data_IF_028107983593
#
_entry.id   IF_028107983593
#
_cell.length_a   1.000
_cell.length_b   1.000
_cell.length_c   1.000
_cell.angle_alpha   90.00
_cell.angle_beta   90.00
_cell.angle_gamma   90.00
#
_symmetry.space_group_name_H-M   'P 1'
#
loop_
_entity.id
_entity.type
_entity.pdbx_description
1 polymer ?
#
# COMPACT_ATOMS: atom_id res chain seq x y z
N UNK A 1 -5.50 -16.54 -14.34
CA UNK A 1 -3.90 -16.57 -14.26
C UNK A 1 -4.01 -16.57 -12.66
N UNK A 2 -3.49 -17.12 -12.05
CA UNK A 2 -3.23 -17.36 -10.48
C UNK A 2 -2.74 -15.81 -10.18
N UNK A 3 -3.12 -15.80 -8.91
CA UNK A 3 -2.80 -14.69 -8.15
C UNK A 3 -1.28 -14.59 -8.01
N UNK A 4 -0.51 -13.43 -8.64
CA UNK A 4 0.78 -13.47 -8.76
C UNK A 4 1.54 -12.44 -7.98
N UNK A 5 2.99 -12.67 -7.43
CA UNK A 5 3.41 -11.68 -6.68
C UNK A 5 4.87 -11.07 -8.10
N UNK A 6 5.08 -9.94 -8.11
CA UNK A 6 5.91 -9.68 -9.19
C UNK A 6 6.66 -8.28 -8.80
N UNK A 7 7.72 -7.89 -8.43
CA UNK A 7 9.00 -7.14 -8.22
C UNK A 7 8.57 -5.83 -9.63
N UNK A 8 8.50 -5.06 -8.72
CA UNK A 8 7.70 -4.05 -9.60
C UNK A 8 8.44 -2.63 -9.69
N UNK A 9 9.28 -2.38 -10.63
CA UNK A 9 10.39 -1.16 -10.47
C UNK A 9 8.88 0.15 -11.09
N UNK A 10 8.68 1.31 -9.69
CA UNK A 10 8.43 2.11 -10.28
C UNK A 10 9.24 3.13 -11.27
N UNK A 11 8.23 3.67 -12.26
CA UNK A 11 8.94 4.56 -13.58
C UNK A 11 9.67 5.75 -12.69
N UNK A 12 10.21 6.61 -13.38
CA UNK A 12 10.98 8.13 -13.61
C UNK A 12 10.14 8.81 -12.17
N UNK A 13 10.13 9.36 -11.34
CA UNK A 13 9.10 10.25 -10.66
C UNK A 13 8.47 11.51 -11.40
N UNK A 14 7.28 11.62 -11.68
CA UNK A 14 7.08 13.52 -11.93
C UNK A 14 7.12 14.32 -11.03
N UNK A 15 7.57 15.66 -11.28
CA UNK A 15 7.80 16.96 -10.43
C UNK A 15 6.05 16.94 -9.91
N UNK A 16 6.30 17.22 -8.85
CA UNK A 16 5.04 17.46 -7.77
C UNK A 16 5.15 19.27 -7.59
N UNK A 17 4.00 19.77 -7.85
CA UNK A 17 3.43 21.13 -7.11
C UNK A 17 4.23 21.86 -5.86
N UNK A 18 5.18 22.80 -6.08
CA UNK A 18 6.00 23.13 -4.71
C UNK A 18 5.13 22.90 -3.69
N UNK A 19 3.67 24.21 -3.92
CA UNK A 19 3.34 24.65 -2.86
C UNK A 19 2.44 22.56 -2.09
N UNK A 20 2.21 21.52 -3.09
CA UNK A 20 1.74 20.71 -2.18
C UNK A 20 3.01 19.84 -1.58
N UNK A 21 4.47 20.23 -1.98
CA UNK A 21 5.62 19.41 -1.60
C UNK A 21 5.60 20.24 -0.14
N UNK A 22 5.39 22.08 0.09
CA UNK A 22 5.38 22.05 1.05
C UNK A 22 4.23 22.47 1.89
N UNK A 23 3.42 21.94 1.54
CA UNK A 23 2.30 21.64 2.93
C UNK A 23 2.56 20.08 3.58
N UNK A 24 3.17 18.86 2.60
CA UNK A 24 3.15 17.42 3.18
C UNK A 24 4.07 17.73 4.15
N UNK A 25 5.04 18.29 4.00
CA UNK A 25 6.40 18.55 4.71
C UNK A 25 6.18 19.15 6.34
N UNK A 26 5.36 20.29 5.93
CA UNK A 26 5.19 21.00 7.38
C UNK A 26 4.08 20.18 8.17
N UNK A 27 3.35 19.13 7.49
CA UNK A 27 2.75 18.25 8.67
C UNK A 27 3.77 17.07 9.21
N UNK A 28 2.81 16.34 10.39
CA UNK A 28 3.29 15.64 11.17
C UNK A 28 3.42 14.06 10.20
N UNK A 29 4.45 13.23 10.10
CA UNK A 29 4.72 12.24 8.92
C UNK A 29 3.53 11.66 8.81
N UNK A 30 2.46 10.55 10.04
CA UNK A 30 1.26 10.19 9.56
C UNK A 30 0.36 11.07 8.65
N UNK A 31 0.44 11.98 9.19
CA UNK A 31 -1.02 13.05 8.69
C UNK A 31 -0.56 13.26 7.89
N UNK A 32 0.74 13.58 7.12
CA UNK A 32 1.38 13.74 5.76
C UNK A 32 0.73 12.27 5.12
N UNK A 33 1.17 11.45 5.33
CA UNK A 33 0.44 10.25 4.51
C UNK A 33 -0.59 9.99 4.09
N UNK A 34 -1.80 10.28 5.30
CA UNK A 34 -3.43 10.65 5.11
C UNK A 34 -3.38 11.78 4.18
N UNK A 35 -2.80 12.84 3.77
CA UNK A 35 -3.25 13.73 3.31
C UNK A 35 -2.32 13.10 1.73
N UNK A 36 -1.65 13.01 1.18
CA UNK A 36 -0.81 11.90 0.30
C UNK A 36 -2.08 11.09 -0.50
N UNK A 37 -2.65 10.11 0.53
CA UNK A 37 -3.47 9.28 0.06
C UNK A 37 -4.53 9.89 -0.27
N UNK A 38 -5.15 10.75 0.46
CA UNK A 38 -6.31 11.80 -0.46
C UNK A 38 -6.05 12.24 -1.71
N UNK A 39 -4.89 12.76 -1.83
CA UNK A 39 -4.04 13.44 -3.42
C UNK A 39 -4.09 12.34 -4.14
N UNK A 40 -3.87 11.41 -3.74
CA UNK A 40 -3.51 9.97 -4.50
C UNK A 40 -5.02 9.50 -5.65
N UNK A 41 -5.73 9.65 -4.55
CA UNK A 41 -7.66 8.94 -4.87
C UNK A 41 -7.63 10.31 -5.65
N UNK A 42 -7.65 11.26 -5.67
CA UNK A 42 -8.08 12.34 -6.51
C UNK A 42 -7.71 12.23 -8.14
N UNK A 43 -6.36 11.48 -8.25
CA UNK A 43 -6.26 11.50 -9.50
C UNK A 43 -6.53 9.90 -9.84
N UNK A 44 -7.20 9.32 -9.28
CA UNK A 44 -8.04 7.88 -9.25
C UNK A 44 -6.61 6.34 -9.17
N UNK A 45 -5.59 7.10 -8.82
CA UNK A 45 -4.24 6.39 -8.61
C UNK A 45 -4.71 4.78 -7.58
N UNK A 46 -6.05 4.93 -6.61
CA UNK A 46 -6.43 3.63 -6.37
C UNK A 46 -8.19 3.81 -6.06
N UNK A 47 -8.78 2.61 -5.93
CA UNK A 47 -10.40 2.55 -5.17
C UNK A 47 -10.24 2.47 -3.47
N UNK A 48 -9.18 1.73 -3.31
CA UNK A 48 -8.25 1.73 -1.40
C UNK A 48 -7.04 1.60 -1.55
N UNK A 49 -6.92 2.20 0.01
CA UNK A 49 -5.38 2.69 -0.20
C UNK A 49 -5.09 1.92 1.46
N UNK A 50 -3.66 1.17 2.13
CA UNK A 50 -3.19 0.30 3.06
C UNK A 50 -2.36 1.43 3.23
N UNK A 51 -2.09 1.90 4.38
CA UNK A 51 -1.06 2.43 5.04
C UNK A 51 -0.28 2.06 6.26
N UNK A 52 0.89 0.75 5.84
CA UNK A 52 1.18 0.10 7.10
C UNK A 52 2.75 0.85 7.41
N UNK A 53 2.97 1.11 8.97
CA UNK A 53 3.92 1.77 9.48
C UNK A 53 5.00 0.75 9.99
N UNK A 54 6.65 0.79 9.97
CA UNK A 54 7.74 0.16 10.90
C UNK A 54 7.88 1.33 12.03
N UNK A 55 7.23 0.90 13.05
CA UNK A 55 7.46 1.63 14.32
C UNK A 55 9.07 1.36 14.96
N UNK A 56 9.33 2.68 15.95
CA UNK A 56 10.79 2.46 16.69
C UNK A 56 11.04 0.99 17.11
N UNK A 57 10.40 0.44 17.58
CA UNK A 57 10.93 -1.28 17.85
C UNK A 57 10.72 -2.30 16.82
N UNK A 58 10.47 -1.51 15.51
CA UNK A 58 10.70 -2.12 14.43
C UNK A 58 9.42 -3.06 14.23
N UNK A 59 8.44 -2.88 14.20
CA UNK A 59 7.28 -3.73 14.04
C UNK A 59 6.20 -2.97 13.42
N UNK A 60 5.44 -3.78 12.54
CA UNK A 60 4.84 -3.68 11.50
C UNK A 60 3.33 -2.75 11.90
N UNK A 61 2.88 -1.84 12.14
CA UNK A 61 1.91 -1.29 12.23
C UNK A 61 0.86 -0.86 11.05
N UNK A 62 -0.25 -1.47 11.22
CA UNK A 62 -1.83 -0.90 10.95
C UNK A 62 -2.35 0.44 10.90
N UNK A 63 -1.75 1.30 9.72
CA UNK A 63 -1.95 2.94 10.47
C UNK A 63 -3.42 3.19 9.93
N UNK A 64 -3.47 3.02 8.98
CA UNK A 64 -4.76 3.65 8.08
C UNK A 64 -5.02 2.50 6.80
N UNK A 65 -6.35 2.92 6.89
CA UNK A 65 -7.07 2.31 5.64
C UNK A 65 -7.89 3.32 5.21
N UNK A 66 -8.18 3.63 3.61
CA UNK A 66 -9.30 4.75 3.00
C UNK A 66 -9.17 4.27 1.89
N UNK A 67 -10.98 4.91 1.26
CA UNK A 67 -11.56 4.58 0.35
C UNK A 67 -11.56 5.77 -0.86
N UNK A 68 -12.64 5.74 -1.81
CA UNK A 68 -12.86 6.49 -2.36
C UNK A 68 -13.61 7.85 -1.90
N UNK A 69 -13.87 7.67 -0.59
CA UNK A 69 -15.00 8.60 0.50
C UNK A 69 -14.53 8.82 1.72
N UNK A 70 -12.82 8.67 1.74
CA UNK A 70 -11.78 8.95 2.62
C UNK A 70 -11.97 7.90 3.63
N UNK A 71 -11.59 7.82 4.96
CA UNK A 71 -10.68 6.82 5.71
C UNK A 71 -12.07 5.82 5.62
N UNK A 72 -11.83 4.27 6.09
CA UNK A 72 -12.51 3.30 5.85
C UNK A 72 -12.08 2.09 6.78
N UNK A 73 -13.11 2.92 8.23
CA UNK A 73 -12.81 2.13 9.56
C UNK A 73 -12.99 0.28 9.48
N UNK A 74 -13.60 -0.03 8.87
CA UNK A 74 -14.29 -1.21 8.42
C UNK A 74 -13.37 -2.03 8.10
N UNK A 75 -12.70 -1.34 6.62
CA UNK A 75 -11.60 -2.26 6.37
C UNK A 75 -10.68 -1.93 7.15
N UNK A 76 -10.12 -0.93 7.92
CA UNK A 76 -8.94 -0.81 9.13
C UNK A 76 -9.43 -2.11 9.76
N UNK A 77 -10.49 -1.71 10.68
CA UNK A 77 -10.86 -3.08 11.54
C UNK A 77 -10.82 -4.52 11.02
N UNK A 78 -11.20 -4.89 10.22
CA UNK A 78 -11.05 -5.87 9.24
C UNK A 78 -9.04 -6.47 8.96
N UNK A 79 -8.96 -5.64 8.82
CA UNK A 79 -7.59 -5.64 8.60
C UNK A 79 -6.65 -6.01 10.01
N UNK A 80 -7.05 -5.56 11.04
CA UNK A 80 -6.71 -5.32 12.46
C UNK A 80 -7.01 -6.34 13.39
N UNK A 81 -7.89 -7.40 12.44
CA UNK A 81 -8.51 -8.30 13.06
C UNK A 81 -7.64 -9.69 12.53
N UNK A 82 -6.82 -9.54 11.83
CA UNK A 82 -5.88 -10.78 11.12
C UNK A 82 -4.96 -11.22 11.93
N UNK A 83 -4.60 -10.30 13.33
CA UNK A 83 -3.35 -10.78 13.77
C UNK A 83 -2.25 -10.56 13.61
N UNK A 84 -2.18 -10.12 12.05
CA UNK A 84 -0.88 -9.92 11.57
C UNK A 84 -0.05 -8.71 12.23
N UNK A 85 -0.50 -7.55 12.12
CA UNK A 85 -0.01 -6.13 12.25
C UNK A 85 0.38 -6.43 14.03
N UNK A 86 1.71 -5.37 14.26
CA UNK A 86 2.13 -5.27 15.80
C UNK A 86 3.41 -6.32 16.09
N UNK A 87 3.59 -7.19 15.08
CA UNK A 87 5.10 -8.00 15.01
C UNK A 87 6.28 -7.34 14.57
N UNK A 88 7.29 -8.27 14.47
CA UNK A 88 8.38 -7.45 14.02
C UNK A 88 8.40 -7.63 12.43
N UNK A 89 8.75 -6.72 11.86
CA UNK A 89 8.86 -6.80 10.12
C UNK A 89 9.22 -7.82 9.68
N UNK A 90 10.42 -8.38 10.11
CA UNK A 90 11.21 -9.63 9.97
C UNK A 90 10.34 -11.03 10.28
N UNK A 91 9.65 -10.65 10.65
CA UNK A 91 8.46 -12.17 11.14
C UNK A 91 7.09 -12.15 10.49
N UNK A 92 6.86 -10.67 9.48
CA UNK A 92 5.58 -10.67 9.05
C UNK A 92 5.45 -10.27 7.64
N UNK A 93 6.22 -11.96 7.24
CA UNK A 93 5.86 -12.32 5.95
C UNK A 93 4.61 -12.61 5.33
N UNK A 94 3.75 -12.82 6.01
CA UNK A 94 2.23 -12.96 6.04
C UNK A 94 1.64 -11.41 5.13
N UNK A 95 1.95 -10.32 5.84
CA UNK A 95 1.66 -9.52 5.22
C UNK A 95 2.29 -8.57 3.61
N UNK A 96 1.46 -7.48 3.48
CA UNK A 96 1.74 -7.25 2.01
C UNK A 96 3.09 -6.76 2.11
N UNK A 97 3.55 -5.47 3.15
CA UNK A 97 4.45 -4.77 3.32
C UNK A 97 5.92 -5.81 3.70
N UNK A 98 5.48 -7.39 4.55
CA UNK A 98 6.59 -7.90 4.85
C UNK A 98 6.77 -9.36 3.71
N UNK A 99 5.98 -8.89 2.85
CA UNK A 99 6.76 -9.70 1.40
C UNK A 99 7.47 -8.67 0.46
N UNK A 100 7.18 -7.32 0.66
CA UNK A 100 7.80 -6.53 -0.34
C UNK A 100 9.26 -5.98 0.11
N UNK A 101 9.35 -5.57 1.52
CA UNK A 101 10.65 -6.01 2.16
C UNK A 101 11.48 -7.00 1.79
N UNK A 102 10.98 -8.26 2.21
CA UNK A 102 11.57 -9.61 2.22
C UNK A 102 12.05 -9.57 0.42
N UNK A 103 11.67 -9.01 -0.17
CA UNK A 103 11.61 -9.36 -1.35
C UNK A 103 12.94 -7.88 -2.00
N UNK A 104 13.03 -6.98 -0.65
CA UNK A 104 13.91 -5.87 -1.46
C UNK A 104 12.87 -4.85 -2.43
N UNK A 105 12.16 -4.75 -2.67
CA UNK A 105 11.10 -4.19 -4.22
C UNK A 105 9.84 -4.14 -3.23
N UNK A 106 9.39 -2.89 -3.94
CA UNK A 106 8.00 -2.84 -4.82
C UNK A 106 6.94 -3.71 -5.55
N UNK A 107 5.97 -4.10 -5.04
CA UNK A 107 5.53 -5.30 -5.57
C UNK A 107 4.41 -4.85 -6.51
N UNK A 108 4.07 -5.39 -7.41
CA UNK A 108 2.63 -5.50 -7.93
C UNK A 108 1.97 -6.98 -7.99
N UNK A 109 0.77 -6.98 -7.35
CA UNK A 109 0.27 -8.59 -7.16
C UNK A 109 -1.13 -8.09 -7.84
N UNK A 110 -1.50 -9.36 -8.59
CA UNK A 110 -2.90 -9.45 -9.73
C UNK A 110 -2.95 -10.57 -9.69
N UNK A 111 -3.86 -11.02 -10.65
CA UNK A 111 -4.56 -12.39 -10.67
C UNK A 111 -5.97 -12.59 -9.83
N UNK A 112 -6.01 -14.14 -10.18
CA UNK A 112 -7.30 -14.67 -9.64
C UNK A 112 -7.11 -15.43 -8.82
N UNK A 113 -7.88 -15.56 -7.46
CA UNK A 113 -8.14 -16.55 -6.95
C UNK A 113 -8.78 -17.97 -7.21
N UNK A 114 -8.75 -18.95 -6.81
CA UNK A 114 -9.63 -20.04 -6.82
C UNK A 114 -9.35 -20.99 -5.88
N UNK A 115 -10.75 -21.37 -4.86
CA UNK A 115 -10.96 -22.29 -3.64
C UNK A 115 -10.13 -23.32 -3.20
N UNK A 116 -9.32 -23.80 -4.80
CA UNK A 116 -8.30 -25.01 -4.50
C UNK A 116 -6.90 -24.43 -3.92
N UNK A 117 -6.74 -22.99 -4.27
CA UNK A 117 -5.35 -22.52 -3.94
C UNK A 117 -5.43 -22.19 -3.30
N UNK A 118 -3.86 -22.00 -2.26
CA UNK A 118 -3.08 -20.81 -1.31
C UNK A 118 -2.95 -19.74 -1.57
N UNK A 119 -3.79 -18.85 -0.99
CA UNK A 119 -3.68 -17.37 -1.85
C UNK A 119 -2.35 -16.31 -1.09
N UNK A 120 -1.52 -15.62 -1.20
CA UNK A 120 -0.56 -15.13 -1.03
C UNK A 120 -1.13 -13.88 -0.52
N UNK A 121 -2.08 -13.47 -0.51
CA UNK A 121 -2.56 -12.30 0.03
C UNK A 121 -2.83 -12.49 1.70
N UNK A 122 -3.09 -11.36 2.79
CA UNK A 122 -3.56 -11.66 3.65
C UNK A 122 -5.24 -11.96 3.46
N UNK A 123 -5.41 -12.95 4.94
CA UNK A 123 -6.64 -13.40 4.62
C UNK A 123 -7.78 -12.57 4.71
N UNK A 124 -7.84 -11.66 5.84
CA UNK A 124 -9.15 -10.81 5.66
C UNK A 124 -8.98 -9.67 4.57
N UNK A 125 -7.39 -9.51 3.73
CA UNK A 125 -7.75 -8.58 2.69
C UNK A 125 -8.21 -9.34 1.33
N UNK A 126 -8.01 -10.74 1.26
CA UNK A 126 -8.64 -11.43 0.41
C UNK A 126 -10.30 -11.63 0.66
N UNK A 127 -10.61 -11.66 1.68
CA UNK A 127 -11.86 -11.54 2.00
C UNK A 127 -12.10 -10.33 1.85
N UNK A 128 -11.76 -9.08 1.74
CA UNK A 128 -12.34 -7.56 1.61
C UNK A 128 -12.51 -7.40 0.10
N UNK A 129 -11.71 -8.32 -0.57
CA UNK A 129 -11.36 -7.73 -2.39
C UNK A 129 -12.46 -8.94 -2.99
N UNK A 130 -12.61 -10.42 -2.43
CA UNK A 130 -13.51 -11.18 -3.10
C UNK A 130 -15.34 -11.39 -2.71
N UNK A 131 -15.11 -11.09 -1.13
CA UNK A 131 -16.52 -10.89 -0.41
C UNK A 131 -16.79 -12.06 0.07
N UNK A 132 -17.99 -13.37 -0.61
CA UNK A 132 -18.40 -14.49 0.32
C UNK A 132 -17.79 -14.87 -0.52
N UNK A 133 -18.31 -14.95 -1.92
CA UNK A 133 -17.47 -15.81 -2.88
C UNK A 133 -16.10 -16.67 -2.86
N UNK A 134 -15.23 -15.61 -2.05
CA UNK A 134 -13.58 -16.23 -1.84
C UNK A 134 -13.24 -16.31 -3.44
N UNK A 135 -13.47 -16.23 -4.32
CA UNK A 135 -13.40 -16.42 -6.22
C UNK A 135 -13.69 -15.55 -6.67
N UNK A 136 -12.37 -14.94 -7.66
CA UNK A 136 -12.96 -13.92 -8.16
C UNK A 136 -11.57 -13.14 -8.65
N UNK A 137 -11.49 -11.91 -9.31
CA UNK A 137 -9.69 -11.60 -9.73
C UNK A 137 -9.70 -10.51 -8.50
N UNK A 138 -8.66 -10.57 -7.77
CA UNK A 138 -8.03 -9.41 -7.00
C UNK A 138 -7.54 -7.92 -7.30
N UNK A 139 -7.84 -7.72 -8.77
CA UNK A 139 -6.87 -6.56 -9.14
C UNK A 139 -6.24 -6.42 -9.24
N UNK A 140 -5.57 -4.97 -8.86
CA UNK A 140 -4.20 -4.35 -8.88
C UNK A 140 -3.89 -4.24 -7.76
N UNK A 141 -2.87 -4.93 -6.84
CA UNK A 141 -2.13 -4.43 -5.30
C UNK A 141 -1.26 -3.37 -5.96
N UNK A 142 -0.42 -2.61 -5.27
CA UNK A 142 0.67 -1.81 -5.72
C UNK A 142 1.29 -1.49 -4.79
N UNK A 143 1.87 -2.27 -3.52
CA UNK A 143 2.13 -2.35 -2.73
C UNK A 143 4.03 -1.51 -2.78
N UNK A 144 4.18 -0.36 -2.25
CA UNK A 144 5.03 0.69 -2.49
C UNK A 144 5.71 0.87 -1.00
N UNK A 145 7.14 0.51 -0.54
CA UNK A 145 7.82 0.15 0.11
C UNK A 145 8.73 2.19 0.58
N UNK A 146 8.49 2.17 1.63
CA UNK A 146 9.03 3.58 2.01
C UNK A 146 10.47 2.72 2.82
N UNK A 147 11.77 3.66 2.58
CA UNK A 147 12.68 3.02 2.52
C UNK A 147 13.80 4.32 3.02
N UNK A 148 14.72 4.56 3.79
CA UNK A 148 15.84 5.59 4.05
C UNK A 148 16.81 4.49 4.32
N UNK A 149 17.46 4.55 2.99
CA UNK A 149 18.77 3.31 2.98
C UNK A 149 17.87 2.07 2.70
N UNK A 150 18.72 1.45 3.69
CA UNK A 150 18.37 -0.14 4.45
C UNK A 150 16.90 0.00 5.51
N UNK A 151 16.93 0.98 6.30
CA UNK A 151 16.15 1.39 7.08
C UNK A 151 14.58 1.06 6.64
N UNK A 152 13.85 0.27 6.63
CA UNK A 152 12.51 0.36 6.67
C UNK A 152 12.09 1.40 7.43
N UNK A 153 10.77 1.72 6.67
CA UNK A 153 9.90 3.23 6.83
C UNK A 153 8.61 2.46 6.82
N UNK A 154 8.06 1.63 6.22
CA UNK A 154 6.52 1.04 5.99
C UNK A 154 6.62 1.15 4.42
N UNK A 155 5.22 0.85 4.60
CA UNK A 155 4.43 0.98 3.00
C UNK A 155 2.93 1.30 2.50
N UNK A 156 2.78 1.89 1.47
CA UNK A 156 1.28 2.09 0.83
C UNK A 156 1.10 1.42 0.18
N UNK A 157 -0.02 0.32 0.29
CA UNK A 157 -0.59 -0.48 -0.59
C UNK A 157 -1.94 0.29 -1.50
N UNK A 158 -1.54 0.51 -2.82
CA UNK A 158 -2.83 1.03 -3.27
C UNK A 158 -3.23 -0.04 -4.23
N UNK A 159 -4.75 -0.33 -4.05
CA UNK A 159 -5.66 -0.87 -4.73
C UNK A 159 -6.23 -0.81 -5.54
N UNK A 160 -6.24 -1.39 -6.83
CA UNK A 160 -7.38 -0.97 -7.82
C UNK A 160 -8.52 -2.15 -8.16
N UNK A 161 -9.64 -2.67 -8.51
CA UNK A 161 -10.62 -2.83 -8.64
C UNK A 161 -10.03 -3.38 -10.19
N UNK A 162 -10.54 -5.01 -10.41
CA UNK A 162 -9.95 -5.50 -12.00
C UNK A 162 -11.10 -4.85 -12.95
N UNK A 163 -12.01 -3.91 -12.52
CA UNK A 163 -12.78 -2.99 -13.53
C UNK A 163 -12.15 -1.56 -14.11
N UNK A 164 -10.85 -1.13 -12.80
CA UNK A 164 -10.66 0.10 -13.50
C UNK A 164 -9.31 -0.02 -14.05
N UNK A 165 -8.99 -1.18 -14.39
CA UNK A 165 -7.74 -1.65 -14.62
C UNK A 165 -6.54 -1.55 -14.03
N UNK A 166 -5.12 -1.42 -14.61
CA UNK A 166 -3.94 -1.17 -13.91
C UNK A 166 -3.92 0.21 -14.07
N UNK A 167 -2.98 1.06 -13.23
CA UNK A 167 -2.40 2.55 -13.08
C UNK A 167 -1.61 3.30 -14.61
N UNK A 168 -2.59 4.14 -14.49
CA UNK A 168 -2.40 4.09 -16.67
C UNK A 168 -1.72 5.65 -16.58
N UNK A 169 -1.70 6.39 -17.48
CA UNK A 169 -0.89 7.88 -17.74
C UNK A 169 0.34 8.05 -17.36
N UNK A 170 0.16 9.48 -16.06
CA UNK A 170 0.67 9.56 -15.50
C UNK A 170 1.07 9.24 -14.15
N UNK A 171 -0.32 8.03 -13.99
CA UNK A 171 -0.58 8.28 -12.49
C UNK A 171 0.45 7.27 -11.84
N UNK A 172 1.29 6.27 -12.45
CA UNK A 172 2.60 5.89 -11.95
C UNK A 172 3.91 6.77 -11.60
N UNK A 173 4.30 7.64 -12.23
CA UNK A 173 5.01 8.77 -12.26
C UNK A 173 4.88 9.84 -10.96
N UNK A 174 3.41 10.39 -10.74
CA UNK A 174 3.15 10.89 -10.06
C UNK A 174 2.98 10.08 -8.53
N UNK A 175 2.56 8.93 -8.33
CA UNK A 175 2.76 8.24 -7.52
C UNK A 175 4.19 7.59 -7.14
N UNK A 176 4.92 7.51 -7.63
CA UNK A 176 6.25 7.32 -7.23
C UNK A 176 6.87 8.56 -6.75
N UNK A 177 6.73 9.93 -7.15
CA UNK A 177 6.99 10.72 -6.82
C UNK A 177 6.72 11.41 -5.20
N UNK A 178 5.43 11.06 -5.15
CA UNK A 178 4.65 11.02 -3.78
C UNK A 178 5.36 10.13 -2.73
N UNK A 179 5.50 8.75 -3.01
CA UNK A 179 5.95 7.92 -2.70
C UNK A 179 7.48 8.04 -1.97
N UNK A 180 8.53 8.96 -2.53
CA UNK A 180 9.69 9.33 -2.38
C UNK A 180 9.76 10.09 -1.19
N UNK A 181 8.86 11.74 -1.49
CA UNK A 181 8.74 12.72 -0.96
C UNK A 181 7.92 12.29 0.39
N UNK A 182 7.34 11.29 0.64
CA UNK A 182 6.68 10.35 1.91
C UNK A 182 7.77 9.73 2.50
N UNK A 183 8.76 8.67 2.05
CA UNK A 183 9.81 8.29 2.41
C UNK A 183 10.92 9.46 2.87
N UNK A 184 11.08 10.36 2.33
CA UNK A 184 11.78 12.02 3.11
C UNK A 184 11.13 12.14 4.25
N UNK A 185 9.51 12.51 4.54
CA UNK A 185 8.88 13.10 5.40
C UNK A 185 8.87 11.92 6.81
N UNK A 186 8.91 10.85 6.22
CA UNK A 186 9.03 9.46 7.51
C UNK A 186 10.06 9.43 8.12
N UNK A 187 11.57 9.78 7.01
CA UNK A 187 12.79 9.52 7.60
C UNK A 187 13.10 10.63 8.38
N UNK A 188 12.81 11.60 8.51
CA UNK A 188 12.30 12.72 9.10
C UNK A 188 11.92 12.80 10.64
N UNK A 189 10.92 12.27 10.56
CA UNK A 189 10.10 12.38 11.57
C UNK A 189 10.72 11.12 13.02
#
# INVERSE_FOLDING_TARGET
MAITVIPFNMPEPMEIPSHLVEQLKSMPADAAVSRAMELLMQIEAADYMVYERVDADGNLQLVEACGKNGPDASLLEALSADGLHGTSLADSTSTLAGQAFGQGSSLLIMGQHDDNKTSPLPPALLTFLLGDSGVGNVGFLYVLTFEDGDRPLGALTLIRQASEGPLNHEQPNLTQAVRLLLAEILAAG
#
